data_IF_167156247342
#
_entry.id   IF_167156247342
#
_cell.length_a   1.000
_cell.length_b   1.000
_cell.length_c   1.000
_cell.angle_alpha   90.00
_cell.angle_beta   90.00
_cell.angle_gamma   90.00
#
_symmetry.space_group_name_H-M   'P 1'
#
loop_
_entity.id
_entity.type
_entity.pdbx_description
1 polymer ?
#
# COMPACT_ATOMS: atom_id res chain seq x y z
N UNK A 1 -24.12 3.61 -12.48
CA UNK A 1 -22.86 2.98 -13.06
C UNK A 1 -22.13 1.88 -12.59
N UNK A 2 -21.60 0.96 -13.39
CA UNK A 2 -20.89 0.09 -13.11
C UNK A 2 -19.53 -0.34 -13.47
N UNK A 3 -18.66 -0.81 -12.32
CA UNK A 3 -17.36 -1.11 -11.95
C UNK A 3 -16.59 -1.63 -13.50
N UNK A 4 -16.06 -0.91 -14.16
CA UNK A 4 -14.80 -1.71 -15.63
C UNK A 4 -14.58 -2.75 -14.72
N UNK A 5 -14.18 -3.88 -15.84
CA UNK A 5 -13.49 -5.60 -15.51
C UNK A 5 -11.78 -5.02 -15.88
N UNK A 6 -11.50 -3.97 -15.77
CA UNK A 6 -10.54 -3.70 -16.40
C UNK A 6 -9.47 -2.11 -15.38
N UNK A 7 -10.49 -2.29 -14.07
CA UNK A 7 -9.86 -1.12 -13.38
C UNK A 7 -8.40 -1.02 -12.35
N UNK A 8 -8.25 -2.27 -12.76
CA UNK A 8 -6.66 -2.85 -11.40
C UNK A 8 -5.50 -2.18 -11.88
N UNK A 9 -5.55 -1.43 -13.07
CA UNK A 9 -4.75 -0.52 -13.27
C UNK A 9 -4.87 0.43 -12.76
N UNK A 10 -5.89 1.23 -13.08
CA UNK A 10 -6.55 2.56 -12.22
C UNK A 10 -6.69 2.40 -11.13
N UNK A 11 -6.97 2.09 -10.15
CA UNK A 11 -6.72 1.50 -8.95
C UNK A 11 -5.24 1.79 -8.16
N UNK A 12 -4.26 1.32 -9.02
CA UNK A 12 -2.47 1.63 -8.21
C UNK A 12 -2.74 2.78 -8.90
N UNK A 13 -2.66 3.44 -10.00
CA UNK A 13 -2.79 5.04 -10.09
C UNK A 13 -2.96 6.13 -9.23
N UNK A 14 -4.52 5.74 -9.20
CA UNK A 14 -5.08 6.26 -7.74
C UNK A 14 -4.53 6.07 -6.61
N UNK A 15 -4.44 4.96 -6.14
CA UNK A 15 -4.52 4.75 -4.65
C UNK A 15 -2.36 5.53 -4.48
N UNK A 16 -1.42 5.62 -5.36
CA UNK A 16 -0.45 5.72 -4.99
C UNK A 16 -0.52 7.30 -5.42
N UNK A 17 -1.33 7.90 -6.07
CA UNK A 17 -1.83 9.36 -6.03
C UNK A 17 -2.09 9.96 -4.58
N UNK A 18 -3.10 9.35 -4.31
CA UNK A 18 -3.28 9.80 -2.77
C UNK A 18 -2.43 8.93 -2.09
N UNK A 19 -1.46 8.50 -2.13
CA UNK A 19 -0.15 8.19 -0.83
C UNK A 19 0.79 9.36 -1.11
N UNK A 20 0.78 9.92 -2.20
CA UNK A 20 1.88 10.89 -2.51
C UNK A 20 1.58 11.92 -2.18
N UNK A 21 0.29 12.24 -2.26
CA UNK A 21 -0.67 13.59 -1.64
C UNK A 21 -0.81 13.64 -0.24
N UNK A 22 -1.00 12.22 0.44
CA UNK A 22 -0.73 12.15 2.27
C UNK A 22 0.69 12.69 2.18
N UNK A 23 1.50 12.38 1.64
CA UNK A 23 3.25 12.05 2.18
C UNK A 23 3.79 13.69 1.98
N UNK A 24 3.41 14.26 0.98
CA UNK A 24 3.80 15.63 0.96
C UNK A 24 2.98 16.81 2.12
N UNK A 25 1.48 16.33 2.31
CA UNK A 25 0.80 16.52 3.97
C UNK A 25 1.50 16.25 5.11
N UNK A 26 2.57 15.64 5.51
CA UNK A 26 3.02 14.76 6.44
C UNK A 26 1.94 13.80 7.30
N UNK A 27 1.16 13.61 6.50
CA UNK A 27 -0.10 12.42 6.66
C UNK A 27 0.91 10.70 6.34
N UNK A 28 0.72 9.72 7.26
CA UNK A 28 1.09 8.49 6.42
C UNK A 28 -0.27 7.72 6.15
N UNK A 29 0.13 6.70 5.09
CA UNK A 29 -0.94 5.83 4.29
C UNK A 29 -0.53 4.44 4.34
N UNK A 30 -1.33 3.51 4.39
CA UNK A 30 -1.19 2.17 4.16
C UNK A 30 -2.10 1.99 3.06
N UNK A 31 -1.77 1.31 1.66
CA UNK A 31 -2.58 0.83 0.85
C UNK A 31 -2.82 -0.82 1.17
N UNK A 32 -4.01 -1.07 1.08
CA UNK A 32 -4.06 -2.40 1.80
C UNK A 32 -5.39 -3.10 0.99
N UNK A 33 -4.82 -4.39 0.38
CA UNK A 33 -5.40 -5.36 -0.44
C UNK A 33 -6.23 -6.69 0.36
N UNK A 34 -5.46 -6.44 1.82
CA UNK A 34 -5.79 -8.25 2.58
C UNK A 34 -7.41 -7.52 3.28
N UNK A 35 -7.83 -7.57 2.85
CA UNK A 35 -9.16 -7.12 3.67
C UNK A 35 -10.27 -7.87 3.23
N UNK A 36 -11.07 -7.85 4.77
CA UNK A 36 -12.69 -8.63 4.60
C UNK A 36 -13.81 -7.43 3.58
N UNK A 37 -13.74 -8.45 2.62
CA UNK A 37 -14.54 -7.33 1.74
C UNK A 37 -16.10 -7.47 2.06
N UNK A 38 -16.36 -8.59 2.17
CA UNK A 38 -18.13 -8.85 2.51
C UNK A 38 -18.44 -8.22 3.88
N UNK A 39 -17.60 -8.29 4.84
CA UNK A 39 -17.65 -7.67 6.51
C UNK A 39 -17.92 -6.11 6.04
N UNK A 40 -17.06 -5.60 5.33
CA UNK A 40 -16.61 -4.05 4.92
C UNK A 40 -17.65 -3.32 3.94
N UNK A 41 -18.14 -4.30 3.02
CA UNK A 41 -19.51 -3.75 2.51
C UNK A 41 -20.47 -3.77 3.50
N UNK A 42 -20.74 -4.74 3.91
CA UNK A 42 -21.70 -4.78 5.20
C UNK A 42 -21.71 -3.65 6.19
N UNK A 43 -20.55 -3.21 6.43
CA UNK A 43 -20.69 -2.06 7.52
C UNK A 43 -20.72 -0.90 6.76
N UNK A 44 -20.33 -0.85 5.52
CA UNK A 44 -20.83 0.68 4.55
C UNK A 44 -21.91 0.93 3.73
N UNK A 45 -22.74 -0.19 4.27
CA UNK A 45 -23.80 -0.29 3.34
C UNK A 45 -23.81 -0.10 1.78
N UNK A 46 -23.14 -0.67 1.06
CA UNK A 46 -22.97 -0.71 -0.08
C UNK A 46 -24.01 -1.20 -1.12
N UNK A 47 -24.43 -1.04 -2.24
CA UNK A 47 -25.13 -1.74 -2.94
C UNK A 47 -24.73 -3.00 -3.63
N UNK A 48 -25.04 -3.73 -4.19
CA UNK A 48 -24.38 -5.17 -4.33
C UNK A 48 -23.64 -4.96 -6.26
N UNK A 49 -23.26 -3.56 -6.10
CA UNK A 49 -23.20 -3.46 -7.84
C UNK A 49 -21.28 -2.79 -7.49
N UNK A 50 -21.45 -2.44 -6.63
CA UNK A 50 -20.04 -1.61 -6.11
C UNK A 50 -19.17 -2.99 -5.74
N UNK A 51 -18.01 -2.11 -5.72
CA UNK A 51 -16.90 -3.51 -5.30
C UNK A 51 -15.72 -2.63 -4.68
N UNK A 52 -15.50 -3.10 -3.28
CA UNK A 52 -13.94 -2.71 -2.62
C UNK A 52 -12.60 -3.05 -3.46
N UNK A 53 -12.06 -2.63 -4.00
CA UNK A 53 -10.77 -2.95 -4.45
C UNK A 53 -10.31 -3.05 -3.98
N UNK A 54 -9.79 -2.12 -3.42
CA UNK A 54 -8.56 -1.29 -2.24
C UNK A 54 -8.72 -0.30 -0.67
N UNK A 55 -8.36 -0.47 -0.01
CA UNK A 55 -8.49 0.84 1.40
C UNK A 55 -7.22 1.28 1.58
N UNK A 56 -7.54 2.70 2.04
CA UNK A 56 -5.96 3.13 1.79
C UNK A 56 -6.59 3.84 3.55
N UNK A 57 -5.73 3.45 4.44
CA UNK A 57 -5.55 4.26 5.72
C UNK A 57 -4.88 4.99 5.72
N UNK A 58 -5.32 6.26 6.30
CA UNK A 58 -4.48 7.49 6.27
C UNK A 58 -4.72 8.00 7.78
N UNK A 59 -3.48 8.44 8.56
CA UNK A 59 -3.13 8.98 9.96
C UNK A 59 -2.10 9.54 10.29
N UNK A 60 -1.83 10.61 11.38
CA UNK A 60 -0.67 11.01 11.96
C UNK A 60 0.55 9.78 11.78
N UNK A 61 1.58 9.43 11.28
CA UNK A 61 2.72 8.69 11.39
C UNK A 61 2.83 8.88 12.48
N UNK A 62 3.38 7.13 13.48
CA UNK A 62 3.40 7.38 14.59
C UNK A 62 4.85 6.05 15.09
N UNK A 63 5.22 5.85 13.64
CA UNK A 63 6.68 4.61 13.17
C UNK A 63 7.72 5.41 12.63
N UNK A 64 8.79 5.11 12.34
CA UNK A 64 9.87 5.84 11.55
C UNK A 64 10.08 4.22 10.81
N UNK A 65 10.22 4.68 9.47
CA UNK A 65 10.57 3.88 8.35
C UNK A 65 11.75 3.94 7.76
N UNK A 66 12.62 2.79 7.50
CA UNK A 66 13.49 3.07 7.54
C UNK A 66 14.14 2.33 6.03
N UNK A 67 14.50 2.46 4.96
CA UNK A 67 14.81 1.93 3.59
C UNK A 67 15.81 0.74 3.67
N UNK A 68 15.87 -0.06 3.26
CA UNK A 68 17.31 -0.76 3.60
C UNK A 68 17.76 -1.39 2.03
N UNK A 69 18.98 -1.47 1.47
CA UNK A 69 19.07 -2.38 0.33
C UNK A 69 19.04 -3.55 0.95
N UNK A 70 18.65 -4.98 -0.27
CA UNK A 70 18.56 -6.29 -0.19
C UNK A 70 19.54 -6.54 -0.31
N UNK A 71 19.54 -7.85 0.61
CA UNK A 71 21.46 -8.13 0.82
C UNK A 71 21.09 -9.49 -0.46
N UNK A 72 22.53 -10.01 0.40
CA UNK A 72 22.75 -11.16 -1.06
C UNK A 72 21.82 -12.34 -0.63
N UNK A 73 20.76 -12.32 0.38
CA UNK A 73 20.30 -13.53 0.83
C UNK A 73 18.89 -13.07 -0.20
N UNK A 74 18.92 -12.27 -0.93
CA UNK A 74 17.68 -11.39 -1.89
C UNK A 74 15.96 -10.96 -0.69
N UNK A 75 16.95 -11.61 0.77
CA UNK A 75 15.09 -11.17 1.27
C UNK A 75 14.66 -10.04 1.44
N UNK A 76 13.07 -10.01 0.99
CA UNK A 76 12.32 -8.30 0.85
C UNK A 76 11.11 -8.50 2.33
N UNK A 77 10.96 -9.45 3.34
CA UNK A 77 10.47 -9.36 4.35
C UNK A 77 10.84 -8.23 5.46
N UNK A 78 9.72 -7.14 5.34
CA UNK A 78 10.23 -6.22 6.13
C UNK A 78 10.32 -6.69 7.88
N UNK A 79 10.66 -6.11 8.83
CA UNK A 79 11.06 -6.47 9.78
C UNK A 79 10.84 -4.69 11.09
N UNK A 80 11.11 -5.30 12.27
CA UNK A 80 11.36 -4.41 13.38
C UNK A 80 12.53 -4.57 13.93
N UNK A 81 13.14 -3.64 14.31
CA UNK A 81 14.53 -3.48 15.37
C UNK A 81 14.44 -3.84 16.82
N UNK A 82 14.75 -3.66 17.62
CA UNK A 82 14.61 -4.05 19.24
C UNK A 82 14.21 -2.30 19.60
N UNK A 83 14.61 -1.16 18.81
CA UNK A 83 13.40 0.35 19.13
C UNK A 83 12.56 0.77 18.41
N UNK A 84 11.91 -0.52 17.88
CA UNK A 84 10.92 -0.51 16.94
C UNK A 84 10.80 0.37 15.57
N UNK A 85 11.80 0.63 15.03
CA UNK A 85 12.37 1.11 13.81
C UNK A 85 11.96 -0.01 12.77
N UNK A 86 10.71 0.68 11.89
CA UNK A 86 10.20 -0.52 10.27
C UNK A 86 11.68 -0.27 9.05
N UNK A 87 11.86 -1.68 9.60
CA UNK A 87 13.06 -1.83 8.04
C UNK A 87 12.27 -2.48 7.38
N UNK A 88 12.27 -1.52 5.63
CA UNK A 88 11.76 -2.38 4.47
C UNK A 88 12.99 -2.51 2.62
N UNK A 89 13.53 -3.54 3.44
CA UNK A 89 14.27 -3.83 2.09
C UNK A 89 13.80 -3.57 0.91
N UNK A 90 14.70 -2.94 0.01
CA UNK A 90 13.97 -2.67 -1.76
C UNK A 90 15.10 -2.92 -2.43
N UNK A 91 14.97 -3.83 -3.27
CA UNK A 91 15.85 -4.10 -4.69
C UNK A 91 16.63 -2.95 -5.27
N UNK A 92 17.63 -2.76 -5.45
CA UNK A 92 18.53 -1.50 -6.04
C UNK A 92 18.09 -1.41 -7.80
N UNK A 93 18.59 -0.21 -7.99
CA UNK A 93 17.76 0.08 -9.71
C UNK A 93 18.55 -1.16 -10.38
N UNK A 94 19.72 -1.69 -10.48
CA UNK A 94 20.22 -2.55 -11.51
C UNK A 94 19.73 -4.20 -11.79
N UNK A 95 18.84 -3.81 -10.65
CA UNK A 95 18.04 -5.71 -10.85
C UNK A 95 16.36 -5.21 -11.33
N UNK A 96 16.20 -4.28 -11.97
CA UNK A 96 14.73 -3.95 -11.77
C UNK A 96 14.55 -3.23 -13.14
N UNK A 97 15.51 -2.57 -13.90
CA UNK A 97 15.65 -2.04 -14.82
C UNK A 97 16.86 -2.72 -16.03
N UNK A 98 15.68 -3.53 -17.07
CA UNK A 98 16.43 -4.52 -18.32
C UNK A 98 16.94 -3.77 -18.94
N UNK A 99 18.43 -3.97 -19.97
CA UNK A 99 18.99 -3.45 -21.14
C UNK A 99 18.00 -3.87 -22.10
#
# INVERSE_FOLDING_TARGET
TRISKTATCDQGIACQSITLGAAERGIGACIICSVDRARLAEILSLEPHYEILLVVSLGKPKEQVKLETVGSDGNIRYWRDEDGLHHVPKRPLDEIVID
#
